data_IF_841229101971
#
_entry.id   IF_841229101971
#
_cell.length_a   1.000
_cell.length_b   1.000
_cell.length_c   1.000
_cell.angle_alpha   90.00
_cell.angle_beta   90.00
_cell.angle_gamma   90.00
#
_symmetry.space_group_name_H-M   'P 1'
#
loop_
_entity.id
_entity.type
_entity.pdbx_description
1 polymer ?
#
# COMPACT_ATOMS: atom_id res chain seq x y z
N UNK A 1 -15.41 21.08 -2.02
CA UNK A 1 -14.76 20.08 -3.20
C UNK A 1 -16.27 19.23 -3.05
N UNK A 2 -16.38 19.08 -4.53
CA UNK A 2 -17.64 18.44 -4.80
C UNK A 2 -17.38 17.21 -5.65
N UNK A 3 -17.77 15.99 -5.30
CA UNK A 3 -17.26 14.58 -6.08
C UNK A 3 -18.58 13.93 -6.26
N UNK A 4 -18.33 13.14 -7.98
CA UNK A 4 -19.27 12.80 -8.72
C UNK A 4 -19.08 11.57 -8.43
N UNK A 5 -19.80 10.72 -8.13
CA UNK A 5 -20.22 9.41 -7.62
C UNK A 5 -20.99 8.35 -9.32
N UNK A 6 -20.36 8.38 -9.88
CA UNK A 6 -20.64 7.63 -11.33
C UNK A 6 -22.03 6.52 -11.39
N UNK A 7 -21.24 6.01 -10.21
CA UNK A 7 -22.09 4.44 -9.51
C UNK A 7 -23.03 4.74 -9.36
N UNK A 8 -23.83 5.60 -8.56
CA UNK A 8 -24.98 6.37 -8.27
C UNK A 8 -26.25 6.73 -9.11
N UNK A 9 -25.67 7.26 -10.27
CA UNK A 9 -26.58 7.64 -11.09
C UNK A 9 -27.03 5.72 -12.13
N UNK A 10 -28.35 6.57 -12.22
CA UNK A 10 -29.01 5.07 -13.39
C UNK A 10 -28.86 5.79 -14.78
N UNK A 11 -28.13 4.67 -15.92
CA UNK A 11 -28.31 5.20 -17.37
C UNK A 11 -29.51 5.75 -17.74
N UNK A 12 -30.59 5.17 -17.10
CA UNK A 12 -32.11 5.53 -17.65
C UNK A 12 -32.44 6.65 -16.82
N UNK A 13 -31.93 8.00 -15.94
CA UNK A 13 -32.52 8.93 -15.71
C UNK A 13 -32.49 10.01 -17.13
N UNK A 14 -33.57 10.52 -16.71
CA UNK A 14 -33.96 11.21 -18.45
C UNK A 14 -33.59 12.58 -18.01
N UNK A 15 -32.24 13.09 -17.23
CA UNK A 15 -31.77 13.79 -17.14
C UNK A 15 -30.92 14.39 -18.36
N UNK A 16 -31.66 14.87 -19.72
CA UNK A 16 -30.99 14.87 -21.22
C UNK A 16 -29.94 15.88 -21.05
N UNK A 17 -29.88 17.04 -19.82
CA UNK A 17 -28.79 17.99 -19.61
C UNK A 17 -27.55 17.19 -18.86
N UNK A 18 -27.13 16.28 -17.99
CA UNK A 18 -26.32 15.35 -17.18
C UNK A 18 -25.75 14.01 -18.04
N UNK A 19 -26.42 13.91 -19.19
CA UNK A 19 -26.36 12.29 -19.80
C UNK A 19 -24.93 13.12 -20.48
N UNK A 20 -24.83 13.84 -21.24
CA UNK A 20 -23.45 13.68 -22.01
C UNK A 20 -22.15 13.94 -20.89
N UNK A 21 -22.40 14.85 -19.59
CA UNK A 21 -21.11 15.11 -18.45
C UNK A 21 -20.96 13.34 -18.14
N UNK A 22 -22.19 12.68 -17.84
CA UNK A 22 -21.69 11.25 -17.45
C UNK A 22 -21.37 10.17 -18.52
N UNK A 23 -21.76 11.07 -19.63
CA UNK A 23 -20.80 9.51 -20.83
C UNK A 23 -19.31 10.29 -20.88
N UNK A 24 -18.74 11.99 -20.90
CA UNK A 24 -17.85 11.93 -20.76
C UNK A 24 -17.05 11.99 -19.71
N UNK A 25 -17.23 11.85 -18.32
CA UNK A 25 -16.87 11.51 -17.02
C UNK A 25 -16.56 9.83 -17.35
N UNK A 26 -17.53 9.50 -17.78
CA UNK A 26 -17.32 7.33 -17.65
C UNK A 26 -16.56 7.14 -18.87
N UNK A 27 -16.00 7.64 -20.12
CA UNK A 27 -15.22 7.38 -21.21
C UNK A 27 -16.34 6.84 -21.91
N UNK A 28 -17.62 7.37 -22.17
CA UNK A 28 -18.44 6.54 -23.32
C UNK A 28 -18.72 7.54 -24.17
N UNK A 29 -19.23 6.59 -25.70
CA UNK A 29 -19.39 7.40 -26.81
C UNK A 29 -20.57 8.43 -26.29
N UNK A 30 -20.60 9.60 -26.83
CA UNK A 30 -22.06 10.29 -26.54
C UNK A 30 -23.11 9.78 -27.19
N UNK A 31 -24.26 9.94 -26.73
CA UNK A 31 -25.15 9.17 -27.30
C UNK A 31 -26.19 10.34 -27.80
N UNK A 32 -25.70 11.57 -27.58
CA UNK A 32 -26.44 12.68 -27.42
C UNK A 32 -25.35 14.25 -28.18
N UNK A 33 -25.89 15.04 -28.92
CA UNK A 33 -24.88 16.47 -29.15
C UNK A 33 -24.58 17.15 -27.69
N UNK A 34 -22.67 16.80 -27.55
CA UNK A 34 -22.38 16.98 -25.61
C UNK A 34 -22.36 18.72 -26.37
N UNK A 35 -22.57 19.39 -25.08
CA UNK A 35 -22.42 20.76 -24.95
C UNK A 35 -21.13 21.11 -25.38
N UNK A 36 -20.47 22.48 -25.70
CA UNK A 36 -19.14 23.31 -26.60
C UNK A 36 -18.14 22.74 -25.28
N UNK A 37 -18.47 23.29 -23.75
CA UNK A 37 -17.36 22.78 -22.96
C UNK A 37 -17.23 21.56 -22.64
N UNK A 38 -17.70 20.41 -22.99
CA UNK A 38 -17.59 18.81 -23.27
C UNK A 38 -16.95 18.73 -24.35
N UNK A 39 -17.45 19.37 -25.41
CA UNK A 39 -17.02 19.29 -26.93
C UNK A 39 -14.95 19.25 -26.80
N UNK A 40 -14.75 20.88 -26.22
CA UNK A 40 -13.56 21.07 -25.83
C UNK A 40 -13.12 20.61 -25.01
N UNK A 41 -13.34 19.89 -24.33
CA UNK A 41 -12.70 19.01 -22.91
C UNK A 41 -12.49 17.74 -23.65
N UNK A 42 -13.17 17.07 -24.14
CA UNK A 42 -13.16 16.00 -25.42
C UNK A 42 -11.82 16.19 -26.15
N UNK A 43 -12.02 17.20 -26.99
CA UNK A 43 -10.28 17.35 -27.47
C UNK A 43 -9.40 17.79 -26.87
N UNK A 44 -9.49 18.21 -25.80
CA UNK A 44 -7.90 18.72 -25.23
C UNK A 44 -7.84 16.91 -24.73
N UNK A 45 -8.71 15.87 -24.63
CA UNK A 45 -8.33 14.80 -24.31
C UNK A 45 -7.95 13.75 -25.31
N UNK A 46 -7.54 13.87 -26.63
CA UNK A 46 -7.17 13.27 -27.47
C UNK A 46 -6.19 13.36 -27.77
N UNK A 47 -5.70 12.58 -27.38
CA UNK A 47 -3.84 11.97 -27.76
C UNK A 47 -3.71 12.43 -29.12
N UNK A 48 -3.92 11.92 -30.02
CA UNK A 48 -4.29 12.72 -31.30
C UNK A 48 -3.88 14.25 -31.59
N UNK A 49 -4.28 14.82 -30.98
CA UNK A 49 -4.15 16.55 -31.20
C UNK A 49 -3.43 17.46 -30.11
N UNK A 50 -2.91 15.97 -28.99
CA UNK A 50 -1.57 17.00 -28.65
C UNK A 50 -0.21 17.57 -29.23
N UNK A 51 0.26 18.56 -28.72
CA UNK A 51 1.46 18.77 -28.98
C UNK A 51 2.70 17.55 -28.59
N UNK A 52 4.06 17.57 -28.97
CA UNK A 52 4.81 16.66 -28.85
C UNK A 52 5.39 17.11 -27.43
N UNK A 53 5.58 18.50 -26.65
CA UNK A 53 5.69 18.59 -25.64
C UNK A 53 4.56 18.17 -24.40
N UNK A 54 3.31 18.09 -24.99
CA UNK A 54 1.94 17.56 -24.13
C UNK A 54 2.37 16.38 -24.25
N UNK A 55 2.74 15.08 -24.90
CA UNK A 55 3.15 14.19 -24.78
C UNK A 55 4.23 13.88 -24.35
N UNK A 56 5.33 14.17 -24.41
CA UNK A 56 6.58 13.98 -23.59
C UNK A 56 6.18 14.45 -21.97
N UNK A 57 5.74 15.39 -21.73
CA UNK A 57 5.48 15.42 -20.39
C UNK A 57 4.22 14.41 -19.63
N UNK A 58 3.28 14.16 -20.45
CA UNK A 58 2.05 12.85 -20.22
C UNK A 58 3.29 11.63 -19.87
N UNK A 59 3.94 11.33 -20.87
CA UNK A 59 5.03 9.73 -21.24
C UNK A 59 6.03 10.01 -20.11
N UNK A 60 6.86 11.30 -19.55
CA UNK A 60 7.47 11.49 -18.25
C UNK A 60 6.65 11.12 -16.77
N UNK A 61 5.68 11.98 -16.84
CA UNK A 61 4.55 11.36 -15.75
C UNK A 61 4.42 10.18 -15.49
N UNK A 62 4.04 9.65 -16.71
CA UNK A 62 3.87 7.78 -16.13
C UNK A 62 5.03 7.25 -15.67
N UNK A 63 6.20 7.83 -16.55
CA UNK A 63 7.56 6.89 -16.40
C UNK A 63 7.69 6.90 -14.58
N UNK A 64 7.62 8.39 -14.27
CA UNK A 64 7.68 8.51 -12.47
C UNK A 64 6.76 7.55 -11.88
N UNK A 65 5.31 8.00 -12.34
CA UNK A 65 4.06 6.91 -11.64
C UNK A 65 4.74 5.61 -11.51
N UNK A 66 5.18 4.74 -12.25
CA UNK A 66 5.58 3.34 -12.47
C UNK A 66 6.53 3.33 -11.63
N UNK A 67 7.28 4.10 -11.93
CA UNK A 67 9.02 3.81 -10.87
C UNK A 67 8.70 4.48 -9.10
N UNK A 68 7.85 5.23 -9.29
CA UNK A 68 7.29 5.67 -7.46
C UNK A 68 6.64 4.21 -6.86
N UNK A 69 5.86 3.36 -7.94
CA UNK A 69 5.42 2.18 -7.28
C UNK A 69 5.94 1.33 -7.15
N UNK A 70 6.97 0.70 -8.81
CA UNK A 70 8.13 0.01 -7.84
C UNK A 70 8.81 -0.09 -6.95
N UNK A 71 9.31 1.33 -6.60
CA UNK A 71 10.11 1.83 -5.42
C UNK A 71 9.30 1.67 -4.12
N UNK A 72 8.25 1.84 -4.28
CA UNK A 72 7.35 1.41 -3.14
C UNK A 72 7.16 -0.01 -2.84
N UNK A 73 6.78 -0.76 -3.51
CA UNK A 73 6.75 -2.22 -3.76
C UNK A 73 8.37 -2.91 -3.53
N UNK A 74 8.98 -2.61 -3.76
CA UNK A 74 10.58 -3.02 -3.40
C UNK A 74 10.56 -2.47 -1.97
N UNK A 75 10.55 -1.52 -1.32
CA UNK A 75 10.47 -1.03 0.37
C UNK A 75 9.43 -1.98 1.01
N UNK A 76 8.35 -2.27 0.88
CA UNK A 76 7.12 -3.03 1.18
C UNK A 76 8.52 -4.08 1.91
N UNK A 77 9.01 -5.16 0.15
CA UNK A 77 9.43 -6.23 0.34
C UNK A 77 10.23 -6.61 1.17
N UNK A 78 11.02 -5.11 1.38
CA UNK A 78 12.81 -5.22 1.70
C UNK A 78 12.14 -5.29 3.91
N UNK A 79 11.22 -4.43 4.03
CA UNK A 79 10.55 -4.23 4.93
C UNK A 79 10.07 -5.69 5.62
N UNK A 80 9.22 -6.13 4.92
CA UNK A 80 8.87 -7.92 4.88
C UNK A 80 9.47 -8.50 5.92
N UNK A 81 10.94 -8.50 4.78
CA UNK A 81 12.10 -9.08 4.66
C UNK A 81 12.67 -8.91 6.46
N UNK A 82 13.32 -7.75 6.04
CA UNK A 82 13.79 -7.70 7.54
C UNK A 82 12.67 -7.86 8.80
N UNK A 83 11.29 -7.31 8.65
CA UNK A 83 10.37 -7.94 9.90
C UNK A 83 10.28 -9.30 9.92
N UNK A 84 10.77 -10.24 8.94
CA UNK A 84 10.18 -11.56 9.24
C UNK A 84 11.88 -11.92 10.18
N UNK A 85 12.88 -11.63 9.62
CA UNK A 85 14.10 -12.02 10.12
C UNK A 85 14.85 -11.89 11.47
N UNK A 86 14.03 -10.38 12.05
CA UNK A 86 13.73 -9.71 13.25
C UNK A 86 12.85 -10.34 13.95
N UNK A 87 11.97 -10.85 13.87
CA UNK A 87 10.75 -11.47 14.22
C UNK A 87 11.32 -13.00 14.55
N UNK A 88 11.76 -13.56 13.82
CA UNK A 88 12.25 -15.06 14.08
C UNK A 88 13.81 -15.11 14.90
N UNK A 89 14.54 -14.27 14.87
CA UNK A 89 16.00 -13.94 15.88
C UNK A 89 14.76 -13.42 16.92
N UNK A 90 14.20 -12.97 17.08
CA UNK A 90 13.66 -12.51 19.03
C UNK A 90 12.51 -13.60 19.20
N UNK A 91 12.00 -14.48 18.02
CA UNK A 91 11.01 -15.46 18.63
C UNK A 91 12.60 -16.76 19.14
N UNK A 92 13.45 -16.82 18.45
CA UNK A 92 14.59 -18.05 18.82
C UNK A 92 15.11 -17.25 20.47
N UNK A 93 15.26 -16.37 20.51
CA UNK A 93 15.77 -15.57 21.88
C UNK A 93 14.71 -15.94 23.07
N UNK A 94 13.50 -15.38 22.61
CA UNK A 94 12.51 -15.21 23.74
C UNK A 94 11.94 -16.87 23.89
N UNK A 95 12.24 -18.04 22.71
CA UNK A 95 11.56 -19.05 23.15
C UNK A 95 12.20 -19.85 23.74
N UNK A 96 13.96 -19.26 23.42
CA UNK A 96 14.82 -20.36 24.42
C UNK A 96 14.86 -19.65 26.06
N UNK A 97 14.40 -18.48 26.01
CA UNK A 97 14.43 -17.89 27.49
C UNK A 97 13.21 -18.80 28.16
N UNK A 98 12.01 -18.61 27.21
CA UNK A 98 10.48 -19.41 28.17
C UNK A 98 11.03 -21.44 28.18
N UNK A 99 11.83 -21.66 27.80
CA UNK A 99 12.47 -22.90 27.54
C UNK A 99 13.51 -22.93 29.28
N UNK A 100 13.94 -22.12 29.10
CA UNK A 100 15.12 -22.51 29.85
C UNK A 100 14.42 -22.02 31.56
N UNK A 101 13.73 -20.58 31.46
CA UNK A 101 12.86 -20.02 32.67
C UNK A 101 11.71 -21.58 33.53
N UNK A 102 11.20 -22.31 32.12
CA UNK A 102 9.81 -23.30 32.46
C UNK A 102 10.53 -24.89 33.27
N UNK A 103 12.37 -24.86 33.33
CA UNK A 103 13.22 -25.82 33.81
C UNK A 103 13.73 -25.21 35.19
N UNK A 104 13.90 -24.26 35.47
CA UNK A 104 14.29 -23.28 36.46
C UNK A 104 13.04 -23.21 37.65
N UNK A 105 12.05 -22.82 36.93
CA UNK A 105 10.74 -23.12 37.42
C UNK A 105 10.09 -24.00 38.28
N UNK A 106 10.47 -25.76 37.17
CA UNK A 106 10.38 -27.27 37.69
C UNK A 106 11.62 -27.44 38.58
N UNK A 107 12.47 -27.28 38.91
CA UNK A 107 13.47 -27.15 39.64
C UNK A 107 14.38 -28.34 38.73
N UNK A 108 14.17 -28.41 37.33
CA UNK A 108 15.07 -28.46 37.00
C UNK A 108 16.80 -28.38 36.71
N UNK A 109 16.44 -27.33 36.62
CA UNK A 109 17.55 -25.87 36.53
C UNK A 109 18.17 -24.93 37.73
N UNK A 110 18.96 -24.41 37.90
CA UNK A 110 19.43 -23.43 38.79
C UNK A 110 19.72 -22.36 37.72
N UNK A 111 19.22 -20.74 38.06
CA UNK A 111 19.48 -19.58 37.24
C UNK A 111 20.33 -19.31 37.22
N UNK A 112 21.60 -19.77 37.49
CA UNK A 112 22.83 -19.79 36.89
C UNK A 112 23.00 -20.10 36.00
N UNK A 113 22.61 -21.42 35.71
CA UNK A 113 23.29 -22.39 34.30
C UNK A 113 22.31 -21.57 33.62
N UNK A 114 20.96 -21.38 33.72
CA UNK A 114 20.31 -20.95 32.76
C UNK A 114 20.32 -19.42 32.04
N UNK A 115 21.23 -18.77 32.94
CA UNK A 115 21.33 -17.20 32.73
C UNK A 115 22.96 -17.97 31.93
N UNK A 116 23.61 -18.43 31.91
CA UNK A 116 24.89 -18.51 31.47
C UNK A 116 24.64 -19.33 30.13
N UNK A 117 23.65 -19.87 29.83
CA UNK A 117 23.20 -20.29 28.58
C UNK A 117 22.27 -18.96 27.82
N UNK A 118 21.96 -17.95 28.14
CA UNK A 118 21.31 -16.96 27.47
C UNK A 118 22.59 -15.87 27.32
N UNK A 119 23.52 -16.02 28.07
CA UNK A 119 25.05 -14.66 28.08
C UNK A 119 24.30 -13.82 28.50
N UNK A 120 23.40 -13.90 29.96
CA UNK A 120 22.85 -12.87 30.18
C UNK A 120 23.38 -13.09 32.24
N UNK A 121 23.22 -12.49 32.74
CA UNK A 121 23.36 -12.09 34.46
C UNK A 121 22.49 -12.70 34.91
N UNK A 122 22.99 -13.81 35.94
CA UNK A 122 21.29 -14.10 36.91
C UNK A 122 20.37 -13.34 37.45
N UNK A 123 20.75 -11.88 37.88
CA UNK A 123 19.55 -10.72 38.24
C UNK A 123 19.01 -10.54 36.72
N UNK A 124 19.74 -10.28 35.67
CA UNK A 124 19.10 -10.06 34.65
C UNK A 124 18.02 -11.05 34.37
N UNK A 125 18.45 -12.28 34.80
CA UNK A 125 17.44 -13.78 34.63
C UNK A 125 16.67 -13.45 35.43
N UNK A 126 16.58 -13.79 36.95
CA UNK A 126 15.48 -13.30 37.08
C UNK A 126 14.86 -12.34 37.59
N UNK A 127 14.75 -11.37 37.13
CA UNK A 127 14.15 -10.03 36.86
C UNK A 127 12.75 -10.44 35.63
N UNK A 128 13.50 -11.27 34.78
CA UNK A 128 12.38 -11.89 33.71
C UNK A 128 12.17 -13.24 34.34
N UNK A 129 12.24 -13.50 34.86
CA UNK A 129 11.54 -15.08 35.61
C UNK A 129 9.91 -14.91 35.95
#
# INVERSE_FOLDING_TARGET
MAFLELKKYKETSKDEVRKPWLEFFGNKPFTQEPERAISQADQLLDYKSWSEEDRKMFSQLRMREEQALLAQDYALETARAEGIEKGLERGKVEGGFAMLANLVRQGLLTSEVASQQLGMTVSEFEELL
#
